data_IF_888226929200
#
_entry.id   IF_888226929200
#
_cell.length_a   1.000
_cell.length_b   1.000
_cell.length_c   1.000
_cell.angle_alpha   90.00
_cell.angle_beta   90.00
_cell.angle_gamma   90.00
#
_symmetry.space_group_name_H-M   'P 1'
#
loop_
_entity.id
_entity.type
_entity.pdbx_description
1 polymer ?
#
# COMPACT_ATOMS: atom_id res chain seq x y z
N UNK A 1 -8.51 68.74 -14.46
CA UNK A 1 -8.34 67.14 -13.75
C UNK A 1 -7.99 65.88 -14.38
N UNK A 2 -6.77 66.08 -15.26
CA UNK A 2 -6.42 64.73 -16.24
C UNK A 2 -6.20 63.51 -15.57
N UNK A 3 -7.28 62.75 -15.24
CA UNK A 3 -7.22 61.07 -15.01
C UNK A 3 -6.57 60.61 -15.90
N UNK A 4 -4.89 60.44 -16.19
CA UNK A 4 -3.95 59.48 -16.69
C UNK A 4 -4.79 58.19 -17.34
N UNK A 5 -5.03 58.12 -18.64
CA UNK A 5 -5.06 56.87 -18.84
C UNK A 5 -4.43 55.46 -18.03
N UNK A 6 -3.00 55.89 -18.28
CA UNK A 6 -1.63 55.14 -17.72
C UNK A 6 -2.21 54.88 -16.18
N UNK A 7 -2.61 55.53 -15.35
CA UNK A 7 -3.15 55.37 -13.63
C UNK A 7 -4.71 54.09 -13.67
N UNK A 8 -5.12 53.96 -15.00
CA UNK A 8 -6.15 52.90 -14.47
C UNK A 8 -5.94 51.61 -15.27
N UNK A 9 -5.15 51.25 -15.93
CA UNK A 9 -4.12 50.68 -16.64
C UNK A 9 -3.36 49.96 -15.98
N UNK A 10 -2.53 50.76 -15.22
CA UNK A 10 -1.54 50.13 -14.14
C UNK A 10 -2.05 49.15 -12.96
N UNK A 11 -3.55 50.15 -12.29
CA UNK A 11 -4.54 49.26 -11.17
C UNK A 11 -5.15 48.11 -12.14
N UNK A 12 -5.41 48.36 -13.06
CA UNK A 12 -5.81 46.77 -13.96
C UNK A 12 -4.72 46.03 -14.00
N UNK A 13 -3.58 46.08 -14.60
CA UNK A 13 -2.71 45.05 -14.13
C UNK A 13 -2.25 44.53 -13.01
N UNK A 14 -1.94 45.43 -11.94
CA UNK A 14 -1.69 44.64 -10.52
C UNK A 14 -3.03 44.18 -10.22
N UNK A 15 -4.24 44.42 -10.52
CA UNK A 15 -5.85 43.40 -10.02
C UNK A 15 -5.42 41.85 -10.77
N UNK A 16 -5.64 42.75 -11.70
CA UNK A 16 -5.23 40.96 -12.76
C UNK A 16 -4.01 39.86 -12.52
N UNK A 17 -2.96 40.74 -11.75
CA UNK A 17 -1.79 40.06 -11.43
C UNK A 17 -2.21 39.32 -9.95
N UNK A 18 -2.66 39.68 -9.14
CA UNK A 18 -3.55 39.11 -7.78
C UNK A 18 -4.08 38.70 -7.92
N UNK A 19 -5.28 38.88 -8.76
CA UNK A 19 -6.14 37.72 -9.21
C UNK A 19 -5.50 35.98 -9.90
N UNK A 20 -4.38 36.62 -10.15
CA UNK A 20 -4.04 35.66 -11.14
C UNK A 20 -2.49 34.58 -9.95
N UNK A 21 -2.53 34.74 -9.07
CA UNK A 21 -1.59 34.71 -7.97
C UNK A 21 -2.68 34.31 -7.13
N UNK A 22 -3.76 34.45 -6.54
CA UNK A 22 -4.69 34.25 -5.76
C UNK A 22 -5.51 33.23 -6.35
N UNK A 23 -5.40 32.53 -7.72
CA UNK A 23 -6.03 31.66 -7.89
C UNK A 23 -4.93 30.06 -7.98
N UNK A 24 -3.85 31.03 -8.54
CA UNK A 24 -2.53 29.80 -8.43
C UNK A 24 -2.83 29.07 -6.64
N UNK A 25 -2.69 30.13 -5.88
CA UNK A 25 -2.86 29.92 -4.42
C UNK A 25 -3.97 29.03 -4.11
N UNK A 26 -4.93 29.31 -4.64
CA UNK A 26 -6.52 28.67 -4.04
C UNK A 26 -6.19 27.01 -4.89
N UNK A 27 -5.43 27.22 -6.27
CA UNK A 27 -5.50 25.65 -6.74
C UNK A 27 -4.23 24.70 -6.56
N UNK A 28 -3.03 25.23 -5.33
CA UNK A 28 -2.10 24.68 -4.62
C UNK A 28 -3.07 24.29 -3.08
N UNK A 29 -4.03 25.10 -2.76
CA UNK A 29 -4.91 24.81 -1.40
C UNK A 29 -6.04 24.10 -1.92
N UNK A 30 -6.58 23.38 -3.24
CA UNK A 30 -7.72 22.48 -3.60
C UNK A 30 -6.75 21.00 -2.64
N UNK A 31 -7.11 20.80 -1.65
CA UNK A 31 -6.63 19.76 -1.18
C UNK A 31 -7.37 18.70 -0.94
N UNK A 32 -8.67 18.44 -2.20
CA UNK A 32 -9.60 17.85 -2.33
C UNK A 32 -8.27 16.65 -3.52
N UNK A 33 -8.14 15.72 -3.29
CA UNK A 33 -7.08 14.68 -4.00
C UNK A 33 -7.96 13.91 -4.58
N UNK A 34 -8.77 13.71 -5.01
CA UNK A 34 -9.89 13.13 -6.15
C UNK A 34 -9.83 14.26 -7.11
N UNK A 35 -9.72 15.47 -7.09
CA UNK A 35 -10.02 16.63 -8.06
C UNK A 35 -9.06 16.54 -8.59
N UNK A 36 -8.00 16.89 -8.04
CA UNK A 36 -6.65 16.84 -8.67
C UNK A 36 -5.91 15.26 -9.57
N UNK A 37 -6.60 14.20 -8.99
CA UNK A 37 -6.23 13.12 -9.36
C UNK A 37 -7.03 13.20 -10.66
N UNK A 38 -8.58 13.47 -10.90
CA UNK A 38 -9.50 13.30 -12.26
C UNK A 38 -8.49 14.99 -12.99
N UNK A 39 -8.43 15.47 -12.44
CA UNK A 39 -7.90 16.69 -13.71
C UNK A 39 -6.31 16.33 -14.27
N UNK A 40 -5.70 15.84 -13.61
CA UNK A 40 -4.66 15.40 -13.94
C UNK A 40 -4.87 13.82 -14.95
N UNK A 41 -5.67 13.33 -14.61
CA UNK A 41 -6.18 11.96 -15.52
C UNK A 41 -5.46 11.20 -15.58
N UNK A 42 -4.74 10.49 -14.13
CA UNK A 42 -4.09 9.84 -13.15
C UNK A 42 -3.57 9.38 -11.84
N UNK A 43 -3.99 8.31 -11.37
CA UNK A 43 -3.49 8.08 -9.52
C UNK A 43 -1.79 8.00 -9.50
N UNK A 44 -1.59 9.08 -8.92
CA UNK A 44 0.36 8.48 -8.31
C UNK A 44 -0.06 7.82 -7.43
N UNK A 45 0.83 6.90 -7.17
CA UNK A 45 0.84 5.82 -6.43
C UNK A 45 2.52 5.57 -5.79
N UNK A 46 3.02 6.08 -4.84
CA UNK A 46 3.70 5.53 -4.02
C UNK A 46 4.02 4.20 -3.93
N UNK A 47 5.25 3.58 -4.42
CA UNK A 47 5.17 2.02 -4.63
C UNK A 47 6.92 1.44 -3.61
N UNK A 48 6.89 0.40 -3.69
CA UNK A 48 8.33 -0.10 -3.10
C UNK A 48 9.07 0.06 -4.37
N UNK A 49 10.78 -0.13 -4.03
CA UNK A 49 11.05 -0.02 -5.34
C UNK A 49 11.42 -0.82 -5.94
N UNK A 50 11.42 -2.08 -5.52
CA UNK A 50 11.42 -3.67 -5.97
C UNK A 50 11.65 -4.35 -4.80
N UNK A 51 10.39 -4.96 -4.72
CA UNK A 51 9.56 -6.51 -3.59
C UNK A 51 8.97 -7.11 -4.44
N UNK A 52 9.85 -8.26 -4.88
CA UNK A 52 8.99 -9.59 -5.49
C UNK A 52 7.44 -9.78 -4.83
N UNK A 53 6.09 -9.66 -5.52
CA UNK A 53 5.22 -10.00 -5.31
C UNK A 53 4.45 -8.79 -4.37
N UNK A 54 5.12 -8.05 -3.99
CA UNK A 54 4.10 -7.28 -3.69
C UNK A 54 4.31 -5.67 -4.76
N UNK A 55 5.57 -4.87 -4.94
CA UNK A 55 5.49 -4.15 -6.05
C UNK A 55 7.31 -4.53 -6.81
N UNK A 56 6.94 -4.88 -7.89
CA UNK A 56 8.20 -5.17 -8.84
C UNK A 56 7.99 -4.46 -10.18
N UNK A 57 8.91 -3.32 -11.25
CA UNK A 57 9.32 -3.17 -11.99
C UNK A 57 9.58 -4.66 -13.32
N UNK A 58 9.03 -4.41 -13.92
CA UNK A 58 9.78 -5.55 -15.48
C UNK A 58 10.84 -4.60 -16.26
N UNK A 59 11.75 -4.54 -17.30
CA UNK A 59 12.66 -4.48 -17.55
C UNK A 59 12.04 -2.98 -18.85
N UNK A 60 11.01 -3.08 -19.25
CA UNK A 60 10.08 -2.59 -19.55
C UNK A 60 9.01 -1.16 -18.72
N UNK A 61 9.50 -1.23 -17.53
CA UNK A 61 8.88 -0.39 -16.82
C UNK A 61 7.10 -0.64 -16.43
N UNK A 62 7.10 -1.93 -16.58
CA UNK A 62 5.69 -2.55 -16.26
C UNK A 62 5.42 -2.93 -14.76
N UNK A 63 5.12 -2.52 -13.63
CA UNK A 63 4.57 -2.38 -12.56
C UNK A 63 3.96 -3.69 -12.36
N UNK A 64 4.15 -4.68 -11.15
CA UNK A 64 3.71 -5.85 -11.19
C UNK A 64 3.45 -6.33 -9.09
N UNK A 65 2.43 -6.90 -8.83
CA UNK A 65 2.50 -6.94 -7.38
C UNK A 65 1.03 -7.10 -6.72
N UNK A 66 1.28 -6.75 -5.41
CA UNK A 66 -0.03 -7.00 -4.60
C UNK A 66 -0.45 -5.45 -4.32
N UNK A 67 0.44 -4.72 -3.60
CA UNK A 67 0.57 -3.21 -3.99
C UNK A 67 -0.28 -1.96 -5.48
N UNK A 68 0.94 -2.69 -6.04
CA UNK A 68 0.71 -1.96 -7.31
C UNK A 68 -0.95 -2.21 -7.93
N UNK A 69 -1.52 -3.52 -7.88
CA UNK A 69 -2.72 -4.03 -8.40
C UNK A 69 -3.91 -3.25 -7.27
N UNK A 70 -3.57 -2.98 -6.31
CA UNK A 70 -4.59 -2.04 -4.86
C UNK A 70 -4.38 -0.57 -5.63
N UNK A 71 -3.30 -0.25 -6.47
CA UNK A 71 -3.14 1.24 -7.19
C UNK A 71 -4.15 1.19 -8.41
N UNK A 72 -3.77 -0.43 -9.12
CA UNK A 72 -4.60 -0.47 -10.15
C UNK A 72 -6.33 0.02 -9.93
N UNK A 73 -6.84 -0.82 -8.91
CA UNK A 73 -8.39 -0.40 -8.27
C UNK A 73 -8.35 0.69 -8.38
N UNK A 74 -8.04 1.14 -7.32
CA UNK A 74 -8.35 3.20 -7.22
C UNK A 74 -8.64 3.77 -8.62
N UNK A 75 -7.10 3.10 -9.37
CA UNK A 75 -7.56 3.59 -10.80
C UNK A 75 -8.80 3.12 -11.48
N UNK A 76 -8.92 2.21 -11.27
CA UNK A 76 -10.36 1.44 -12.16
C UNK A 76 -11.49 2.21 -11.40
N UNK A 77 -11.53 2.15 -10.07
CA UNK A 77 -12.48 2.80 -9.77
C UNK A 77 -12.90 4.20 -10.31
N UNK A 78 -12.29 4.90 -10.47
CA UNK A 78 -12.25 6.58 -10.62
C UNK A 78 -12.29 6.80 -12.31
N UNK A 79 -11.35 5.37 -12.97
CA UNK A 79 -11.05 5.77 -14.60
C UNK A 79 -11.94 4.83 -14.91
N UNK A 80 -12.47 3.54 -14.67
CA UNK A 80 -12.61 2.29 -15.56
C UNK A 80 -11.51 2.05 -16.17
N UNK A 81 -10.54 2.58 -15.84
CA UNK A 81 -8.96 2.27 -16.55
C UNK A 81 -7.87 1.67 -15.85
N UNK A 82 -7.47 0.28 -15.60
CA UNK A 82 -6.27 0.57 -14.48
C UNK A 82 -4.98 0.85 -14.68
N UNK A 83 -5.03 1.38 -16.10
CA UNK A 83 -4.06 1.95 -16.56
C UNK A 83 -3.31 3.22 -16.11
N UNK A 84 -4.33 3.50 -15.61
CA UNK A 84 -4.16 5.46 -14.98
C UNK A 84 -3.32 5.63 -13.97
N UNK A 85 -3.25 3.95 -13.11
CA UNK A 85 -2.36 3.89 -12.01
C UNK A 85 -0.84 4.60 -12.49
N UNK A 86 0.18 5.30 -11.93
CA UNK A 86 1.49 5.63 -12.20
C UNK A 86 2.17 5.23 -11.25
N UNK A 87 3.02 4.92 -11.14
CA UNK A 87 4.14 4.52 -9.80
C UNK A 87 4.99 5.13 -10.38
N UNK A 88 5.55 5.53 -8.36
CA UNK A 88 6.38 6.27 -8.12
C UNK A 88 7.18 5.35 -7.02
N UNK A 89 8.69 5.17 -7.49
CA UNK A 89 9.37 4.16 -6.73
C UNK A 89 9.82 4.59 -5.13
N UNK A 90 9.31 4.16 -4.08
CA UNK A 90 10.01 5.35 -2.56
C UNK A 90 11.08 4.31 -2.09
N UNK A 91 11.93 4.73 -1.41
CA UNK A 91 12.34 4.36 -0.15
C UNK A 91 12.06 4.34 1.62
N UNK A 92 12.52 3.74 2.42
CA UNK A 92 11.76 3.61 3.37
C UNK A 92 11.34 4.76 4.21
N UNK A 93 12.54 5.49 4.12
CA UNK A 93 13.04 6.54 4.92
C UNK A 93 12.42 8.09 4.22
N UNK A 94 12.25 8.10 2.80
CA UNK A 94 11.31 9.34 2.25
C UNK A 94 9.76 8.91 1.95
N UNK A 95 9.17 7.95 1.86
CA UNK A 95 8.22 7.63 1.90
C UNK A 95 6.49 8.41 1.82
N UNK A 96 7.03 8.92 3.32
CA UNK A 96 5.74 9.60 4.35
C UNK A 96 5.93 11.20 3.61
N UNK A 97 7.56 11.23 3.43
CA UNK A 97 7.39 12.78 3.28
C UNK A 97 6.76 13.04 1.95
N UNK A 98 7.05 12.26 1.19
CA UNK A 98 6.79 12.40 -0.30
C UNK A 98 5.38 11.86 -0.05
N UNK A 99 4.22 11.24 0.35
CA UNK A 99 3.07 11.40 0.31
C UNK A 99 2.49 13.05 0.60
N UNK A 100 3.36 13.80 2.11
CA UNK A 100 2.83 15.05 2.39
C UNK A 100 2.74 15.98 1.70
N UNK A 101 4.14 15.85 0.78
CA UNK A 101 4.57 16.51 -0.20
C UNK A 101 3.80 16.93 -1.25
N UNK A 102 2.77 15.54 -1.74
CA UNK A 102 1.50 15.55 -2.66
C UNK A 102 2.28 15.21 -3.63
N UNK A 103 3.69 14.69 -4.30
CA UNK A 103 4.25 14.19 -5.14
C UNK A 103 3.36 12.34 -5.41
N UNK A 104 2.78 12.03 -4.66
CA UNK A 104 1.64 10.62 -4.38
C UNK A 104 0.52 11.32 -4.09
N UNK A 105 -0.55 10.70 -4.28
CA UNK A 105 -1.63 10.72 -3.89
C UNK A 105 -2.50 9.75 -3.04
N UNK A 106 -1.76 8.31 -3.09
CA UNK A 106 -1.72 7.40 -2.07
C UNK A 106 -0.27 6.28 -1.65
N UNK A 107 0.17 6.05 -1.15
CA UNK A 107 1.22 5.05 -0.62
C UNK A 107 0.42 3.81 -0.43
N UNK A 108 0.75 2.76 -1.19
CA UNK A 108 0.55 1.45 -1.45
C UNK A 108 1.83 0.73 -1.45
N UNK A 109 2.99 0.40 -0.26
CA UNK A 109 3.78 -0.26 0.00
C UNK A 109 4.12 -0.31 1.24
N UNK A 110 3.99 -1.68 1.41
CA UNK A 110 3.98 -2.90 2.44
C UNK A 110 4.10 -2.07 4.02
N UNK A 111 3.60 -1.43 4.22
CA UNK A 111 3.72 -0.03 5.22
C UNK A 111 2.77 -0.24 6.59
N UNK A 112 3.08 -0.80 7.61
CA UNK A 112 2.29 -0.83 9.07
C UNK A 112 1.73 0.51 9.38
N UNK A 113 0.47 0.12 9.92
CA UNK A 113 -0.18 1.56 10.44
C UNK A 113 0.36 1.34 11.86
N UNK A 114 0.42 2.42 12.22
CA UNK A 114 0.84 2.66 14.02
C UNK A 114 0.20 3.95 14.01
N UNK A 115 0.30 4.33 15.06
CA UNK A 115 -0.44 5.33 15.66
C UNK A 115 0.85 6.40 15.81
N UNK A 116 2.14 6.01 15.70
CA UNK A 116 3.00 7.14 15.77
C UNK A 116 3.14 7.38 14.15
N UNK A 117 2.93 6.63 13.37
CA UNK A 117 2.96 7.16 12.12
C UNK A 117 1.61 8.48 11.44
N UNK A 118 0.20 7.75 12.42
CA UNK A 118 -0.97 8.76 12.03
C UNK A 118 -0.05 10.21 12.78
N UNK A 119 0.17 10.36 14.02
CA UNK A 119 0.60 11.23 14.56
C UNK A 119 1.79 12.41 13.81
N UNK A 120 2.60 11.65 14.00
CA UNK A 120 3.86 12.19 13.69
C UNK A 120 3.47 12.50 12.01
N UNK A 121 3.45 11.86 11.15
CA UNK A 121 3.03 12.44 9.57
C UNK A 121 1.76 12.72 9.32
N UNK A 122 0.48 13.06 10.28
CA UNK A 122 0.04 13.56 9.58
C UNK A 122 -1.25 12.67 8.61
N UNK A 123 -0.89 11.38 9.03
CA UNK A 123 -1.54 10.37 7.74
C UNK A 123 -2.83 9.38 8.20
N UNK A 124 -3.59 8.68 7.26
CA UNK A 124 -4.63 7.92 7.56
C UNK A 124 -4.24 6.94 6.93
N UNK A 125 -4.33 5.59 7.99
CA UNK A 125 -4.68 3.95 7.12
C UNK A 125 -5.75 3.49 6.98
N UNK A 126 -6.68 3.53 5.45
CA UNK A 126 -7.88 4.01 5.47
C UNK A 126 -8.45 2.70 5.93
N UNK A 127 -7.57 1.35 5.76
CA UNK A 127 -7.72 -0.17 5.74
C UNK A 127 -6.70 -0.94 5.80
N UNK A 128 -6.83 -2.50 6.48
CA UNK A 128 -6.03 -2.88 6.64
C UNK A 128 -5.43 -3.82 5.18
N UNK A 129 -4.88 -4.01 3.88
CA UNK A 129 -4.74 -4.64 3.20
C UNK A 129 -4.23 -6.54 3.29
N UNK A 130 -2.73 -6.26 4.42
CA UNK A 130 -2.23 -7.42 4.66
C UNK A 130 -2.06 -7.67 6.00
N UNK A 131 -2.37 -8.47 7.08
CA UNK A 131 -1.85 -8.71 8.34
C UNK A 131 -0.34 -9.59 7.94
N UNK A 132 1.02 -9.39 8.64
CA UNK A 132 1.97 -9.45 8.75
C UNK A 132 2.25 -9.61 10.24
N UNK A 133 3.50 -9.85 10.40
CA UNK A 133 4.38 -9.31 11.74
C UNK A 133 5.82 -9.60 11.47
N UNK A 134 7.04 -9.04 12.09
CA UNK A 134 8.39 -8.79 11.72
C UNK A 134 8.41 -10.49 12.28
N UNK A 135 9.19 -11.17 11.87
CA UNK A 135 10.32 -12.25 11.72
C UNK A 135 11.45 -12.25 11.54
N UNK A 136 12.00 -13.04 11.59
CA UNK A 136 13.90 -13.64 11.19
C UNK A 136 14.07 -14.78 10.15
N UNK A 137 14.76 -14.12 9.12
CA UNK A 137 15.35 -15.22 8.28
C UNK A 137 17.14 -15.26 8.51
N UNK A 138 17.35 -17.20 8.62
CA UNK A 138 18.98 -17.16 8.48
C UNK A 138 19.09 -18.33 7.80
N UNK A 139 20.42 -18.22 7.49
CA UNK A 139 21.17 -19.57 6.57
C UNK A 139 20.68 -20.90 7.57
N UNK A 140 20.20 -21.84 6.96
CA UNK A 140 19.67 -23.43 7.64
C UNK A 140 21.02 -23.73 8.19
N UNK A 141 22.60 -23.46 7.76
CA UNK A 141 23.44 -23.95 8.58
C UNK A 141 23.49 -23.75 10.16
N UNK A 142 23.05 -22.61 10.55
CA UNK A 142 22.54 -22.18 11.67
C UNK A 142 22.24 -22.72 12.50
N UNK A 143 21.21 -23.89 12.40
CA UNK A 143 20.40 -24.56 12.96
C UNK A 143 19.52 -24.36 14.16
N UNK A 144 19.05 -22.66 13.85
CA UNK A 144 18.27 -22.22 14.80
C UNK A 144 16.41 -22.68 14.57
N UNK A 145 16.00 -22.65 15.61
CA UNK A 145 14.30 -23.15 15.29
C UNK A 145 13.61 -22.19 16.06
N UNK A 146 13.86 -21.51 16.34
CA UNK A 146 12.85 -20.11 16.91
C UNK A 146 13.49 -18.65 17.34
N UNK A 147 12.98 -17.99 17.30
CA UNK A 147 13.66 -16.67 17.62
C UNK A 147 14.35 -15.97 18.51
N UNK A 148 13.84 -17.25 19.60
CA UNK A 148 15.27 -17.11 21.07
C UNK A 148 16.23 -17.80 21.19
N UNK A 149 16.56 -18.57 19.68
CA UNK A 149 17.94 -18.59 19.38
C UNK A 149 18.49 -17.93 19.22
N UNK A 150 18.31 -16.68 19.21
CA UNK A 150 19.00 -15.36 17.83
C UNK A 150 20.08 -14.88 19.10
N UNK A 151 20.46 -15.16 20.44
CA UNK A 151 21.03 -14.20 21.20
C UNK A 151 22.68 -14.08 20.49
N UNK A 152 22.73 -13.49 20.32
CA UNK A 152 24.80 -13.21 19.75
C UNK A 152 24.88 -13.07 18.20
N UNK A 153 23.41 -12.68 17.64
CA UNK A 153 23.66 -12.73 15.93
C UNK A 153 24.06 -11.34 15.99
N UNK A 154 24.16 -11.14 14.67
CA UNK A 154 24.39 -10.03 13.68
C UNK A 154 23.08 -10.10 12.91
N UNK A 155 21.90 -9.21 13.24
CA UNK A 155 20.93 -8.87 12.90
C UNK A 155 20.64 -7.44 11.80
N UNK A 156 20.66 -7.86 10.46
CA UNK A 156 20.75 -6.74 9.07
C UNK A 156 19.24 -6.44 9.27
N UNK A 157 18.87 -5.11 9.34
CA UNK A 157 17.97 -4.33 9.10
C UNK A 157 17.41 -3.00 8.35
N UNK A 158 16.56 -2.45 7.51
CA UNK A 158 16.45 -1.43 7.26
C UNK A 158 16.26 -0.35 8.36
N UNK A 159 17.00 1.19 7.77
CA UNK A 159 16.68 2.13 8.60
C UNK A 159 15.27 2.47 8.26
N UNK A 160 14.33 3.19 9.37
CA UNK A 160 13.51 4.21 8.81
C UNK A 160 12.36 3.17 8.76
N UNK A 161 12.12 2.22 9.65
CA UNK A 161 11.10 0.45 9.93
C UNK A 161 10.88 0.49 11.20
N UNK A 162 9.35 0.03 11.45
CA UNK A 162 8.95 -0.53 12.41
C UNK A 162 9.96 -1.94 13.23
N UNK A 163 10.43 -2.44 12.32
CA UNK A 163 11.60 -3.75 12.23
C UNK A 163 12.55 -3.45 13.20
N UNK A 164 13.42 -1.95 12.91
CA UNK A 164 14.51 -1.88 14.12
C UNK A 164 13.92 -1.43 15.31
N UNK A 165 12.99 -0.80 15.48
CA UNK A 165 12.21 -0.59 16.58
C UNK A 165 11.78 -2.33 17.61
N UNK A 166 11.10 -2.90 17.02
CA UNK A 166 10.75 -3.94 17.32
C UNK A 166 11.83 -5.31 17.67
N UNK A 167 12.54 -5.28 16.68
CA UNK A 167 13.96 -6.19 17.08
C UNK A 167 14.48 -5.65 18.68
N UNK A 168 14.64 -4.57 18.52
CA UNK A 168 15.51 -3.77 19.88
C UNK A 168 14.68 -4.10 20.90
N UNK A 169 13.21 -4.01 21.04
CA UNK A 169 12.64 -3.89 22.26
C UNK A 169 12.51 -5.61 22.53
N UNK A 170 12.12 -6.44 21.22
CA UNK A 170 12.33 -7.89 21.23
C UNK A 170 13.68 -8.70 22.27
N UNK A 171 14.68 -8.10 21.67
CA UNK A 171 15.83 -8.58 22.59
C UNK A 171 16.14 -8.24 23.89
N UNK A 172 15.49 -6.72 23.72
CA UNK A 172 15.99 -6.47 25.24
C UNK A 172 14.44 -7.36 26.25
N UNK A 173 13.54 -7.22 25.78
CA UNK A 173 12.35 -8.03 27.09
C UNK A 173 12.85 -9.64 27.22
N UNK A 174 13.68 -10.11 26.26
CA UNK A 174 14.25 -11.47 26.37
C UNK A 174 15.48 -11.84 26.98
N UNK A 175 16.25 -10.49 27.25
CA UNK A 175 17.85 -10.22 27.83
C UNK A 175 18.82 -11.07 26.70
N UNK A 176 18.50 -10.67 25.68
CA UNK A 176 19.43 -11.19 24.15
C UNK A 176 20.31 -10.14 23.81
N UNK A 177 21.72 -10.82 23.65
CA UNK A 177 22.56 -9.49 23.18
C UNK A 177 22.40 -9.76 21.48
N UNK A 178 22.65 -8.84 20.77
CA UNK A 178 22.58 -8.54 19.16
C UNK A 178 23.36 -7.91 19.20
N UNK A 179 23.85 -7.76 17.67
CA UNK A 179 24.51 -6.62 16.77
C UNK A 179 23.38 -6.19 16.27
N UNK A 180 23.33 -4.96 16.12
CA UNK A 180 22.12 -4.36 14.82
C UNK A 180 23.54 -3.61 13.81
N UNK A 181 22.70 -4.30 12.68
CA UNK A 181 23.84 -3.70 11.19
C UNK A 181 22.48 -2.81 10.46
N UNK A 182 22.80 -1.76 10.54
CA UNK A 182 21.49 -1.31 10.06
C UNK A 182 21.81 -0.64 8.37
N UNK A 183 20.85 -0.59 7.55
CA UNK A 183 21.22 0.12 6.13
C UNK A 183 20.14 0.80 5.63
N UNK A 184 20.17 1.91 5.04
CA UNK A 184 19.17 3.07 4.43
C UNK A 184 18.11 1.94 2.99
N UNK A 185 19.38 1.69 2.31
CA UNK A 185 18.51 1.07 1.09
C UNK A 185 18.64 -0.52 1.76
N UNK A 186 16.99 -0.86 0.92
CA UNK A 186 16.94 -2.39 1.19
C UNK A 186 17.67 -3.72 0.44
N UNK A 187 18.02 -3.07 -1.11
CA UNK A 187 19.53 -3.91 -1.38
C UNK A 187 20.53 -4.07 -1.03
N UNK A 188 21.39 -2.95 0.22
CA UNK A 188 22.22 -3.02 0.66
C UNK A 188 22.05 -4.18 1.94
N UNK A 189 20.99 -4.09 2.71
CA UNK A 189 20.38 -5.35 3.17
C UNK A 189 20.17 -6.55 3.54
N UNK A 190 20.07 -7.06 1.95
CA UNK A 190 19.84 -8.07 1.25
C UNK A 190 21.07 -8.68 0.81
N UNK A 191 22.04 -7.74 0.55
CA UNK A 191 23.70 -7.93 -0.17
C UNK A 191 24.30 -8.42 1.32
N UNK A 192 24.09 -7.75 2.27
CA UNK A 192 25.02 -7.61 3.58
C UNK A 192 24.63 -9.21 4.15
N UNK A 193 23.32 -9.64 4.01
CA UNK A 193 22.66 -10.69 4.57
C UNK A 193 23.46 -11.94 3.73
N UNK A 194 23.23 -11.91 2.19
CA UNK A 194 23.53 -12.85 1.65
C UNK A 194 25.41 -13.23 1.08
N UNK A 195 25.94 -12.08 1.54
CA UNK A 195 27.51 -12.18 1.66
C UNK A 195 27.54 -12.42 3.13
N UNK A 196 26.96 -13.05 4.01
CA UNK A 196 27.90 -13.27 5.55
C UNK A 196 28.18 -11.99 6.53
N UNK A 197 27.80 -10.95 5.70
CA UNK A 197 28.00 -9.41 7.01
C UNK A 197 27.15 -9.57 8.05
N UNK A 198 26.03 -9.92 7.83
CA UNK A 198 25.08 -10.20 8.69
C UNK A 198 24.52 -12.00 9.32
N UNK A 199 24.30 -12.48 9.93
CA UNK A 199 24.05 -14.16 10.12
C UNK A 199 22.56 -14.07 10.23
N UNK A 200 21.46 -12.96 10.35
CA UNK A 200 20.54 -12.69 10.60
C UNK A 200 19.73 -11.67 9.28
N UNK A 201 18.41 -11.85 9.25
CA UNK A 201 17.98 -10.84 8.28
C UNK A 201 16.69 -10.70 9.27
N UNK A 202 16.21 -9.69 9.68
CA UNK A 202 14.75 -9.06 10.14
C UNK A 202 14.14 -8.34 9.27
N UNK A 203 12.66 -8.47 9.03
CA UNK A 203 11.46 -7.53 8.13
C UNK A 203 10.05 -8.41 8.03
N UNK A 204 9.37 -8.06 8.19
CA UNK A 204 7.97 -8.71 7.88
C UNK A 204 8.14 -9.85 6.88
N UNK A 205 7.43 -11.00 7.69
CA UNK A 205 7.55 -12.39 7.25
C UNK A 205 7.30 -12.16 5.79
N UNK A 206 6.28 -11.65 5.38
CA UNK A 206 6.00 -11.69 3.69
C UNK A 206 7.21 -10.95 3.50
N UNK A 207 7.59 -9.85 3.64
CA UNK A 207 8.72 -9.20 3.19
C UNK A 207 10.30 -10.43 3.06
N UNK A 208 10.48 -10.99 4.23
CA UNK A 208 11.54 -11.98 4.16
C UNK A 208 10.76 -13.28 3.00
N UNK A 209 10.10 -13.46 2.75
CA UNK A 209 9.54 -14.49 1.76
C UNK A 209 10.21 -14.27 0.27
N UNK A 210 9.66 -12.41 -0.20
CA UNK A 210 10.13 -11.91 -0.85
C UNK A 210 11.84 -11.47 -1.14
N UNK A 211 12.00 -11.19 -0.38
CA UNK A 211 13.66 -11.10 0.00
C UNK A 211 14.29 -12.43 -0.15
N UNK A 212 14.05 -13.37 0.57
CA UNK A 212 14.19 -15.14 0.07
C UNK A 212 14.86 -15.25 -1.69
N UNK A 213 13.93 -15.05 -2.36
CA UNK A 213 13.79 -14.93 -3.55
C UNK A 213 15.08 -14.14 -4.52
N UNK A 214 15.58 -13.18 -4.40
CA UNK A 214 16.89 -12.35 -4.49
C UNK A 214 18.14 -12.73 -3.92
N UNK A 215 18.28 -13.99 -3.51
CA UNK A 215 19.60 -14.20 -2.48
C UNK A 215 19.81 -15.19 -3.65
N UNK A 216 21.41 -15.56 -3.55
CA UNK A 216 22.11 -16.34 -4.47
C UNK A 216 21.73 -17.89 -4.21
N UNK A 217 21.62 -18.39 -3.33
CA UNK A 217 20.60 -19.30 -2.77
C UNK A 217 19.72 -19.74 -1.97
N UNK A 218 18.72 -19.35 -2.50
CA UNK A 218 17.14 -19.02 -1.99
C UNK A 218 16.95 -20.29 -1.28
N UNK A 219 17.19 -21.31 -1.31
CA UNK A 219 16.77 -22.76 -0.52
C UNK A 219 17.76 -22.90 0.59
N UNK A 220 18.40 -22.24 0.47
CA UNK A 220 19.99 -22.47 1.99
C UNK A 220 19.18 -21.69 2.98
N UNK A 221 18.00 -21.01 3.30
CA UNK A 221 18.17 -20.20 4.17
C UNK A 221 16.40 -20.05 4.65
N UNK A 222 16.20 -20.26 5.97
CA UNK A 222 14.79 -20.55 6.14
C UNK A 222 14.66 -19.34 7.05
N UNK A 223 12.95 -19.22 7.17
CA UNK A 223 12.35 -18.07 7.85
C UNK A 223 11.76 -19.15 9.46
N UNK A 224 12.39 -18.06 10.26
CA UNK A 224 11.75 -18.65 11.62
C UNK A 224 10.29 -19.02 11.80
N UNK A 225 9.38 -19.38 12.66
CA UNK A 225 8.39 -19.16 12.65
C UNK A 225 7.71 -18.60 13.70
N UNK A 226 8.31 -17.59 14.71
CA UNK A 226 7.71 -16.99 15.52
C UNK A 226 7.82 -15.18 14.62
N UNK A 227 6.54 -14.79 15.22
CA UNK A 227 7.03 -13.33 14.90
C UNK A 227 6.28 -12.60 16.08
N UNK A 228 7.39 -11.57 15.79
CA UNK A 228 7.90 -10.60 17.26
C UNK A 228 7.16 -9.64 17.36
N UNK A 229 6.32 -9.11 16.26
CA UNK A 229 4.96 -7.91 16.03
C UNK A 229 4.02 -8.00 15.81
N UNK A 230 3.39 -7.21 15.89
CA UNK A 230 1.94 -7.00 14.87
C UNK A 230 1.85 -6.03 13.49
N UNK A 231 2.27 -6.46 12.56
CA UNK A 231 2.21 -5.43 11.01
C UNK A 231 0.84 -5.44 9.95
N UNK A 232 0.08 -4.75 10.73
CA UNK A 232 -1.15 -4.65 9.92
C UNK A 232 -0.69 -3.67 8.52
N UNK A 233 -0.13 -4.01 7.77
CA UNK A 233 0.14 -3.24 6.24
C UNK A 233 -1.17 -2.45 6.00
N UNK A 234 -1.24 -1.24 5.71
CA UNK A 234 -2.39 -0.76 4.48
C UNK A 234 -1.67 0.43 3.87
N UNK A 235 -2.92 0.56 2.39
CA UNK A 235 -2.73 2.17 1.89
C UNK A 235 -2.23 3.33 3.17
N UNK A 236 -1.87 4.45 2.57
CA UNK A 236 -1.47 5.42 3.68
C UNK A 236 -1.97 6.92 2.53
N UNK A 237 -2.85 7.49 3.12
CA UNK A 237 -3.23 8.47 2.46
C UNK A 237 -3.01 10.36 3.65
N UNK A 238 -2.73 11.20 3.31
CA UNK A 238 -3.06 12.63 3.90
C UNK A 238 -3.98 12.26 5.04
N UNK A 239 -4.03 12.83 5.93
CA UNK A 239 -5.15 13.73 6.51
C UNK A 239 -5.77 14.59 6.19
N UNK A 240 -7.12 15.04 6.20
CA UNK A 240 -7.84 16.14 6.28
C UNK A 240 -8.33 16.02 4.37
N UNK A 241 -8.30 15.01 4.40
CA UNK A 241 -8.94 14.64 2.92
C UNK A 241 -10.09 13.57 2.93
N UNK A 242 -11.18 13.34 3.94
CA UNK A 242 -11.68 12.56 4.45
C UNK A 242 -12.69 11.70 3.25
N UNK A 243 -12.67 12.43 2.13
CA UNK A 243 -13.06 12.29 0.55
C UNK A 243 -12.64 11.23 0.16
N UNK A 244 -11.36 11.35 -0.39
CA UNK A 244 -10.29 10.34 -0.80
C UNK A 244 -9.95 9.44 0.10
N UNK A 245 -9.92 9.01 1.46
CA UNK A 245 -9.72 8.33 2.56
C UNK A 245 -11.13 7.44 2.46
N UNK A 246 -12.16 8.06 2.06
CA UNK A 246 -13.46 6.91 1.94
C UNK A 246 -12.79 6.04 0.41
N UNK A 247 -13.16 6.47 -0.22
CA UNK A 247 -12.78 6.16 -1.79
C UNK A 247 -11.66 5.00 -1.44
N UNK A 248 -10.35 5.49 -1.14
CA UNK A 248 -9.16 4.05 -1.11
C UNK A 248 -9.74 3.05 -0.19
N UNK A 249 -10.36 3.34 1.06
CA UNK A 249 -10.98 2.43 2.39
C UNK A 249 -12.05 1.66 1.63
N UNK A 250 -12.87 2.22 0.68
CA UNK A 250 -13.87 1.08 0.31
C UNK A 250 -13.39 0.36 -1.44
N UNK A 251 -12.48 1.22 -1.78
CA UNK A 251 -11.98 0.14 -3.00
C UNK A 251 -11.75 -1.39 -2.14
N UNK A 252 -10.55 -1.28 -1.10
CA UNK A 252 -10.58 -2.46 -0.28
C UNK A 252 -11.53 -3.19 -0.28
N UNK A 253 -12.29 -2.33 0.56
CA UNK A 253 -13.63 -3.04 1.49
C UNK A 253 -14.77 -3.70 -0.15
N UNK A 254 -14.46 -3.45 -0.77
CA UNK A 254 -15.31 -3.73 -2.20
C UNK A 254 -14.50 -4.95 -2.61
N UNK A 255 -13.47 -5.04 -2.58
CA UNK A 255 -12.54 -6.34 -3.43
C UNK A 255 -13.02 -7.46 -2.26
N UNK A 256 -12.90 -7.20 -1.06
CA UNK A 256 -13.28 -8.09 -0.06
C UNK A 256 -14.39 -8.56 -0.18
N UNK A 257 -15.22 -7.51 0.13
CA UNK A 257 -17.18 -7.80 -0.19
C UNK A 257 -17.19 -8.87 -1.37
N UNK A 258 -16.60 -8.14 -2.47
CA UNK A 258 -16.62 -9.13 -3.90
C UNK A 258 -16.04 -10.83 -3.50
N UNK A 259 -15.07 -10.93 -2.61
CA UNK A 259 -14.67 -11.99 -2.65
C UNK A 259 -15.58 -12.64 -1.68
N UNK A 260 -16.27 -12.46 -0.27
CA UNK A 260 -16.97 -12.84 0.18
C UNK A 260 -18.44 -13.24 -0.71
N UNK A 261 -18.62 -12.58 -1.28
CA UNK A 261 -20.08 -13.26 -2.20
C UNK A 261 -19.91 -13.69 -3.20
N UNK A 262 -18.80 -14.50 -3.74
CA UNK A 262 -17.91 -15.08 -4.92
C UNK A 262 -18.22 -14.58 -6.11
N UNK A 263 -17.93 -12.97 -5.81
CA UNK A 263 -17.95 -12.24 -7.24
C UNK A 263 -16.62 -12.10 -7.66
N UNK A 264 -16.23 -12.35 -9.10
CA UNK A 264 -14.95 -12.66 -9.50
C UNK A 264 -14.85 -11.54 -10.91
N UNK A 265 -13.63 -11.27 -11.26
CA UNK A 265 -13.97 -10.99 -12.69
C UNK A 265 -13.87 -11.47 -13.71
N UNK A 266 -13.72 -13.02 -13.77
CA UNK A 266 -14.58 -13.97 -14.84
C UNK A 266 -15.99 -13.75 -14.84
N UNK A 267 -16.57 -13.81 -13.62
CA UNK A 267 -18.20 -13.85 -13.42
C UNK A 267 -18.95 -12.39 -12.96
N UNK A 268 -18.29 -11.32 -13.39
CA UNK A 268 -18.53 -10.15 -13.25
C UNK A 268 -20.09 -9.31 -14.04
N UNK A 269 -20.34 -10.35 -15.35
CA UNK A 269 -21.15 -9.72 -16.03
C UNK A 269 -22.46 -10.26 -15.75
N UNK A 270 -22.09 -11.58 -15.08
CA UNK A 270 -23.39 -12.32 -14.43
C UNK A 270 -23.51 -11.60 -12.99
N UNK A 271 -22.93 -11.29 -11.82
CA UNK A 271 -23.21 -10.52 -10.78
C UNK A 271 -24.38 -9.27 -11.41
N UNK A 272 -23.85 -8.14 -12.07
CA UNK A 272 -24.54 -7.16 -12.79
C UNK A 272 -26.28 -7.85 -13.01
N UNK A 273 -26.52 -8.63 -13.00
CA UNK A 273 -27.68 -9.07 -13.13
C UNK A 273 -28.80 -9.85 -12.27
N UNK A 274 -27.51 -10.19 -11.37
CA UNK A 274 -28.22 -10.56 -10.11
C UNK A 274 -29.19 -10.55 -9.52
N UNK A 275 -30.23 -10.73 -8.59
CA UNK A 275 -30.86 -10.19 -7.43
C UNK A 275 -31.18 -10.30 -6.40
N UNK A 276 -29.95 -10.55 -6.16
CA UNK A 276 -29.33 -10.67 -4.46
C UNK A 276 -29.32 -9.16 -3.74
N UNK A 277 -29.83 -8.57 -3.29
CA UNK A 277 -29.64 -7.73 -2.65
C UNK A 277 -28.24 -7.33 -2.82
N UNK A 278 -27.35 -7.76 -1.50
CA UNK A 278 -25.88 -7.57 -1.55
C UNK A 278 -24.79 -7.32 -2.53
N UNK A 279 -25.15 -8.50 -3.85
CA UNK A 279 -24.27 -8.45 -5.06
C UNK A 279 -25.13 -7.10 -6.05
N UNK A 280 -26.46 -6.42 -5.55
CA UNK A 280 -26.72 -5.57 -6.55
C UNK A 280 -26.71 -4.42 -5.69
N UNK A 281 -26.28 -4.32 -4.35
CA UNK A 281 -24.91 -2.72 -4.01
C UNK A 281 -23.99 -2.91 -4.27
N UNK A 282 -23.09 -3.78 -4.66
CA UNK A 282 -21.65 -4.10 -4.65
C UNK A 282 -21.59 -3.89 -5.99
N UNK A 283 -22.35 -4.04 -6.64
CA UNK A 283 -22.26 -3.89 -8.78
C UNK A 283 -23.06 -2.66 -9.15
N UNK A 284 -23.57 -2.02 -7.90
CA UNK A 284 -24.51 -0.60 -8.49
C UNK A 284 -25.21 -0.60 -9.18
N UNK A 285 -26.26 -1.77 -8.69
CA UNK A 285 -27.75 -1.64 -9.33
C UNK A 285 -28.60 -1.53 -8.73
N UNK A 286 -28.26 -1.17 -7.32
CA UNK A 286 -29.17 -0.59 -6.10
C UNK A 286 -28.13 0.49 -5.22
N UNK A 287 -28.71 1.26 -5.04
CA UNK A 287 -28.33 2.43 -4.44
C UNK A 287 -27.17 3.44 -5.24
N UNK A 288 -26.76 3.99 -4.59
CA UNK A 288 -26.53 5.47 -4.85
C UNK A 288 -25.34 5.83 -4.05
N UNK A 289 -24.40 4.70 -3.47
CA UNK A 289 -23.12 4.92 -2.54
C UNK A 289 -21.84 5.82 -3.60
N UNK A 290 -21.84 4.71 -4.68
CA UNK A 290 -20.50 6.01 -5.66
C UNK A 290 -20.76 7.49 -6.12
N UNK A 291 -21.76 7.21 -6.29
CA UNK A 291 -22.17 8.98 -6.71
C UNK A 291 -21.88 9.74 -5.02
N UNK A 292 -22.55 9.31 -4.00
CA UNK A 292 -21.77 9.67 -2.65
C UNK A 292 -20.47 9.87 -2.63
N UNK A 293 -19.41 8.55 -2.79
CA UNK A 293 -18.45 9.05 -3.03
C UNK A 293 -17.35 9.76 -3.84
N UNK A 294 -18.59 10.45 -4.74
CA UNK A 294 -18.03 11.27 -5.99
C UNK A 294 -17.82 10.75 -7.24
N UNK A 295 -17.96 9.27 -7.36
CA UNK A 295 -17.89 8.36 -8.59
C UNK A 295 -19.15 7.64 -9.53
N UNK A 296 -19.00 6.89 -10.32
CA UNK A 296 -19.92 6.13 -10.65
C UNK A 296 -20.78 4.93 -9.91
N UNK A 297 -21.75 4.98 -9.82
CA UNK A 297 -22.40 3.92 -9.49
C UNK A 297 -22.20 2.57 -9.66
N UNK A 298 -21.27 2.63 -10.76
CA UNK A 298 -20.82 0.80 -10.87
C UNK A 298 -19.33 1.02 -10.85
N UNK A 299 -18.53 2.07 -9.64
CA UNK A 299 -17.07 2.04 -9.44
C UNK A 299 -16.40 0.63 -8.92
N UNK A 300 -17.25 0.01 -8.12
CA UNK A 300 -16.71 -0.98 -7.74
C UNK A 300 -17.08 -2.48 -8.27
N UNK A 301 -18.24 -2.46 -9.43
CA UNK A 301 -17.79 -3.26 -10.47
C UNK A 301 -16.85 -3.12 -11.55
N UNK A 302 -16.11 -2.12 -11.70
CA UNK A 302 -14.70 -1.45 -12.49
C UNK A 302 -13.79 -2.25 -11.92
N UNK A 303 -13.93 -2.18 -10.59
CA UNK A 303 -12.79 -3.07 -9.99
C UNK A 303 -12.33 -4.24 -10.22
N UNK A 304 -13.51 -4.65 -10.08
CA UNK A 304 -13.72 -6.43 -10.05
C UNK A 304 -13.20 -6.90 -11.58
N UNK A 305 -13.84 -5.87 -12.54
CA UNK A 305 -13.79 -6.42 -13.71
C UNK A 305 -12.35 -6.48 -14.01
N UNK A 306 -11.42 -5.17 -13.86
CA UNK A 306 -10.20 -5.00 -14.28
C UNK A 306 -9.05 -5.64 -13.26
N UNK A 307 -9.47 -5.49 -12.29
CA UNK A 307 -8.58 -5.94 -11.31
C UNK A 307 -8.66 -7.71 -10.45
N UNK A 308 -9.82 -8.44 -10.41
CA UNK A 308 -10.43 -9.11 -9.95
C UNK A 308 -10.78 -8.28 -8.41
N UNK A 309 -11.63 -9.62 -7.55
CA UNK A 309 -11.34 -9.46 -5.77
C UNK A 309 -10.47 -9.74 -5.11
N UNK A 310 -9.99 -9.80 -3.85
CA UNK A 310 -9.08 -9.70 -3.43
C UNK A 310 -8.40 -11.22 -3.27
N UNK A 311 -8.83 -12.09 -3.25
CA UNK A 311 -8.74 -13.46 -3.64
C UNK A 311 -7.73 -13.15 -4.59
N UNK A 312 -8.38 -13.24 -5.84
CA UNK A 312 -7.41 -13.20 -6.54
C UNK A 312 -6.12 -12.14 -7.05
N UNK A 313 -6.53 -11.02 -6.63
CA UNK A 313 -5.18 -9.94 -6.45
C UNK A 313 -4.08 -10.69 -5.68
N UNK A 314 -4.78 -11.56 -4.43
CA UNK A 314 -3.68 -11.84 -3.34
C UNK A 314 -3.06 -13.50 -3.94
N UNK A 315 -3.46 -13.77 -4.59
CA UNK A 315 -3.15 -15.39 -4.99
C UNK A 315 -2.11 -15.09 -6.24
N UNK A 316 -2.53 -14.51 -7.48
CA UNK A 316 -1.56 -14.33 -8.41
C UNK A 316 -0.20 -13.35 -7.71
N UNK A 317 -0.35 -12.82 -6.88
CA UNK A 317 1.17 -11.80 -6.40
C UNK A 317 2.20 -12.49 -5.46
N UNK A 318 0.96 -12.85 -4.17
CA UNK A 318 1.80 -13.58 -3.53
C UNK A 318 1.17 -14.67 -2.52
N UNK A 319 0.19 -15.32 -3.06
CA UNK A 319 -0.49 -16.33 -3.01
C UNK A 319 -0.05 -18.08 -3.89
N UNK A 320 -0.86 -19.03 -3.68
CA UNK A 320 -0.40 -19.90 -4.73
C UNK A 320 0.22 -20.36 -6.06
N UNK A 321 -1.02 -19.22 -6.60
CA UNK A 321 -0.24 -18.64 -8.27
C UNK A 321 0.86 -17.65 -8.14
N UNK A 322 1.74 -17.34 -7.19
CA UNK A 322 2.76 -16.24 -6.95
C UNK A 322 4.11 -17.80 -7.27
N UNK A 323 5.40 -16.73 -7.17
CA UNK A 323 6.60 -17.53 -6.71
C UNK A 323 6.91 -17.99 -5.12
N UNK A 324 5.74 -16.66 -4.29
CA UNK A 324 6.24 -16.86 -2.98
C UNK A 324 5.28 -17.77 -2.02
N UNK A 325 4.48 -18.44 -2.64
CA UNK A 325 3.77 -19.19 -2.04
C UNK A 325 2.81 -19.19 -0.35
N UNK A 326 2.58 -17.56 -0.09
CA UNK A 326 2.51 -17.31 1.23
C UNK A 326 1.16 -17.89 1.49
N UNK A 327 0.67 -18.49 2.45
CA UNK A 327 -0.68 -19.04 2.89
C UNK A 327 -1.21 -18.17 3.11
N UNK A 328 -2.88 -17.92 2.96
CA UNK A 328 -3.58 -16.47 3.36
C UNK A 328 -3.05 -16.34 4.94
N UNK A 329 -3.35 -17.69 6.04
CA UNK A 329 -3.33 -17.38 7.26
C UNK A 329 -4.08 -15.91 7.73
N UNK A 330 -4.00 -14.93 8.30
CA UNK A 330 -4.82 -14.05 8.83
C UNK A 330 -5.62 -13.60 7.59
N UNK A 331 -4.98 -13.30 6.65
CA UNK A 331 -5.62 -13.08 5.72
C UNK A 331 -6.60 -13.56 5.25
N UNK A 332 -6.78 -14.76 5.07
CA UNK A 332 -8.12 -15.33 5.44
C UNK A 332 -8.95 -14.47 5.33
N UNK A 333 -10.63 -14.63 4.73
CA UNK A 333 -12.00 -14.16 4.82
C UNK A 333 -12.09 -14.51 6.49
N UNK A 334 -12.90 -13.58 7.14
CA UNK A 334 -13.20 -13.54 8.65
C UNK A 334 -13.99 -14.57 8.88
N UNK A 335 -15.26 -14.96 7.60
CA UNK A 335 -16.04 -16.59 7.35
C UNK A 335 -15.11 -17.72 7.12
N UNK A 336 -13.66 -17.76 6.97
CA UNK A 336 -12.86 -18.47 6.48
C UNK A 336 -11.74 -18.69 7.59
N UNK A 337 -11.60 -18.17 8.98
CA UNK A 337 -10.56 -18.51 9.92
C UNK A 337 -9.73 -17.40 10.05
N UNK A 338 -9.62 -16.47 9.41
CA UNK A 338 -8.94 -14.98 8.94
C UNK A 338 -9.51 -14.16 9.88
N UNK A 339 -8.97 -12.99 9.73
CA UNK A 339 -9.52 -11.08 10.15
C UNK A 339 -9.23 -10.46 8.70
N UNK A 340 -9.81 -11.18 7.81
CA UNK A 340 -10.34 -9.90 6.54
C UNK A 340 -11.72 -9.88 6.63
N UNK A 341 -11.75 -8.55 6.99
CA UNK A 341 -13.39 -8.39 7.21
C UNK A 341 -13.65 -6.89 6.97
N UNK A 342 -14.54 -6.99 6.59
CA UNK A 342 -14.58 -5.53 5.34
C UNK A 342 -16.21 -5.34 6.04
N UNK A 343 -16.52 -4.35 5.98
CA UNK A 343 -17.46 -3.45 6.96
C UNK A 343 -18.99 -3.79 5.23
N UNK A 344 -20.14 -3.73 5.42
CA UNK A 344 -21.25 -4.46 4.46
C UNK A 344 -21.02 -2.71 4.01
N UNK A 345 -21.39 -3.15 2.63
CA UNK A 345 -21.92 -2.20 1.68
C UNK A 345 -23.29 -1.92 1.55
N UNK A 346 -23.81 -1.37 2.59
CA UNK A 346 -25.45 -0.68 3.06
C UNK A 346 -25.52 0.17 2.85
#
# INVERSE_FOLDING_TARGET
MMRTFRGGLLIGLAVAVLVAVLAIIYEFYDTRTLKRTVRRGEVLCGVNKGLPGFSIPDDKGNWTGFDVDFCRAVAAAIFDDPGKAKFVPLDANERFKELQSRKVDILSRNTTWSMARELDYDLYFPAVAYYDGVGFMVPRTRNKETSLDLTGSKVCVQSGTTTTLNVADYFRINNMKYEEVKFDNLNDVVKAYDTGRCDTLSADVSQLYALRLNLTKPGDHMILPDMISKEPLAPVVRQRDDDWMMIVKWTLYAMINAEELGVTSENIDEALKSKKPEVMRLVGTEGRYGEQLGLTKDWAARIIRHVGNYGEMYDRNIGEKSKLKIPRGMNQLWNAGGVQYAPPMR
#
